data_IF_942447888489
#
_entry.id   IF_942447888489
#
_cell.length_a   1.000
_cell.length_b   1.000
_cell.length_c   1.000
_cell.angle_alpha   90.00
_cell.angle_beta   90.00
_cell.angle_gamma   90.00
#
_symmetry.space_group_name_H-M   'P 1'
#
loop_
_entity.id
_entity.type
_entity.pdbx_description
1 polymer ?
#
# COMPACT_ATOMS: atom_id res chain seq x y z
N UNK A 1 17.47 -1.91 1.23
CA UNK A 1 16.66 -0.35 1.57
C UNK A 1 15.15 -1.04 0.77
N UNK A 2 14.32 -0.71 2.23
CA UNK A 2 12.91 -1.46 1.45
C UNK A 2 11.69 -0.13 1.44
N UNK A 3 11.53 0.23 -0.17
CA UNK A 3 10.03 1.28 -0.18
C UNK A 3 8.83 0.25 -0.15
N UNK A 4 8.00 1.50 0.52
CA UNK A 4 6.40 0.66 1.18
C UNK A 4 5.91 2.18 0.80
N UNK A 5 4.37 1.36 0.28
CA UNK A 5 3.22 2.59 0.37
C UNK A 5 1.99 1.84 1.28
N UNK A 6 1.85 2.44 1.47
CA UNK A 6 0.02 2.54 2.49
C UNK A 6 -1.04 3.42 3.04
N UNK A 7 -2.24 2.68 3.40
CA UNK A 7 -3.40 3.44 2.78
C UNK A 7 -3.67 3.56 4.88
N UNK A 8 -3.98 2.00 5.02
CA UNK A 8 -4.71 1.98 6.27
C UNK A 8 -3.65 1.10 7.84
N UNK A 9 -2.11 0.99 6.65
CA UNK A 9 -1.24 0.54 7.65
C UNK A 9 -0.66 -0.88 7.64
N UNK A 10 -1.43 -1.71 7.21
CA UNK A 10 -1.01 -3.28 6.64
C UNK A 10 0.20 -3.57 6.05
N UNK A 11 0.08 -2.86 4.83
CA UNK A 11 1.45 -2.59 4.37
C UNK A 11 2.60 -2.14 5.28
N UNK A 12 2.38 -1.11 5.85
CA UNK A 12 3.74 -0.47 6.77
C UNK A 12 4.09 -1.81 7.82
N UNK A 13 2.98 -2.23 8.24
CA UNK A 13 2.77 -3.34 9.36
C UNK A 13 4.61 -4.31 9.06
N UNK A 14 3.57 -5.21 7.54
CA UNK A 14 4.93 -5.92 6.45
C UNK A 14 6.07 -5.16 6.66
N UNK A 15 6.20 -3.92 6.45
CA UNK A 15 7.54 -3.37 5.49
C UNK A 15 8.11 -3.35 7.10
N UNK A 16 7.66 -2.86 8.18
CA UNK A 16 8.32 -2.57 9.33
C UNK A 16 8.94 -3.81 10.09
N UNK A 17 7.87 -4.92 9.49
CA UNK A 17 8.38 -6.68 10.30
C UNK A 17 9.71 -6.50 9.33
N UNK A 18 9.45 -6.39 8.58
CA UNK A 18 10.73 -6.85 7.17
C UNK A 18 12.20 -6.13 7.77
N UNK A 19 11.77 -4.76 7.84
CA UNK A 19 12.92 -3.59 8.02
C UNK A 19 13.20 -4.50 9.33
N UNK A 20 12.83 -4.08 10.63
CA UNK A 20 13.66 -5.31 11.29
C UNK A 20 14.22 -6.14 11.01
N UNK A 21 13.92 -7.34 10.64
CA UNK A 21 14.39 -8.71 10.56
C UNK A 21 15.52 -8.51 9.61
N UNK A 22 15.34 -7.53 8.83
CA UNK A 22 17.05 -7.57 7.39
C UNK A 22 17.43 -6.66 7.71
N UNK A 23 17.09 -5.94 8.74
CA UNK A 23 17.86 -4.71 9.02
C UNK A 23 18.18 -3.28 8.01
N UNK A 24 17.35 -3.15 7.30
CA UNK A 24 16.89 -2.28 6.31
C UNK A 24 16.35 -1.10 6.28
N UNK A 25 16.96 0.03 5.78
CA UNK A 25 15.77 1.12 6.30
C UNK A 25 14.59 1.16 5.57
N UNK A 26 13.85 1.65 5.90
CA UNK A 26 12.25 2.06 5.01
C UNK A 26 12.12 3.24 4.72
N UNK A 27 11.56 3.27 3.58
CA UNK A 27 11.50 4.68 2.73
C UNK A 27 10.10 4.52 1.79
N UNK A 28 8.86 5.76 2.13
CA UNK A 28 8.11 5.77 1.78
C UNK A 28 7.68 6.38 0.27
N UNK A 29 7.13 5.35 -0.61
CA UNK A 29 7.10 6.10 -1.63
C UNK A 29 6.50 7.31 -1.95
N UNK A 30 5.34 7.43 -1.45
CA UNK A 30 5.06 8.76 -1.52
C UNK A 30 5.75 10.37 -1.26
N UNK A 31 6.76 10.24 -0.59
CA UNK A 31 7.62 11.02 0.21
C UNK A 31 8.47 10.96 -1.34
N UNK A 32 9.42 10.08 -1.75
CA UNK A 32 10.27 9.91 -2.73
C UNK A 32 9.66 10.58 -4.28
N UNK A 33 8.23 10.32 -4.35
CA UNK A 33 7.69 11.01 -5.62
C UNK A 33 8.14 12.48 -4.98
N UNK A 34 8.03 12.80 -3.88
CA UNK A 34 8.13 14.35 -3.62
C UNK A 34 9.19 14.75 -4.65
N UNK A 35 10.51 14.04 -4.60
CA UNK A 35 11.56 14.77 -4.48
C UNK A 35 12.47 13.94 -5.85
N UNK A 36 12.23 15.29 -7.10
CA UNK A 36 13.03 14.82 -7.87
C UNK A 36 14.20 14.68 -8.65
N UNK A 37 14.17 13.78 -9.35
CA UNK A 37 15.47 13.18 -9.60
C UNK A 37 16.28 12.19 -9.16
N UNK A 38 15.62 12.05 -7.75
CA UNK A 38 16.15 11.05 -6.73
C UNK A 38 16.68 10.01 -7.27
N UNK A 39 17.88 9.86 -7.20
CA UNK A 39 18.60 8.52 -7.36
C UNK A 39 19.30 7.63 -6.40
N UNK A 40 19.17 6.39 -6.10
CA UNK A 40 19.55 5.47 -5.01
C UNK A 40 20.69 4.61 -4.94
N UNK A 41 21.46 4.95 -4.25
CA UNK A 41 23.12 4.27 -4.66
C UNK A 41 22.98 2.97 -3.95
N UNK A 42 22.90 1.83 -4.26
CA UNK A 42 23.13 0.21 -3.30
C UNK A 42 24.51 -0.08 -2.75
N UNK A 43 24.81 -0.35 -1.88
CA UNK A 43 25.64 -1.28 -1.68
C UNK A 43 26.08 -2.51 -2.27
N UNK A 44 27.15 -3.20 -2.19
CA UNK A 44 26.96 -4.39 -2.72
C UNK A 44 26.61 -5.35 -1.98
N UNK A 45 25.71 -6.31 -2.45
CA UNK A 45 24.58 -6.86 -1.62
C UNK A 45 23.08 -6.71 -1.45
N UNK A 46 23.50 -5.09 -1.04
CA UNK A 46 22.24 -4.56 -1.04
C UNK A 46 20.74 -5.04 -1.90
N UNK A 47 19.63 -4.99 -0.78
CA UNK A 47 18.13 -6.16 -1.53
C UNK A 47 17.71 -4.51 -1.40
N UNK A 48 16.54 -5.11 -2.58
CA UNK A 48 15.46 -3.48 -2.57
C UNK A 48 14.26 -4.39 -2.54
N UNK A 49 13.86 -3.90 -1.54
CA UNK A 49 12.52 -4.46 -0.90
C UNK A 49 11.26 -2.97 -1.39
N UNK A 50 10.21 -4.13 -1.79
CA UNK A 50 8.81 -3.11 -2.32
C UNK A 50 7.31 -3.51 -1.85
N UNK A 51 6.93 -3.05 -0.94
CA UNK A 51 6.35 -3.55 -0.08
C UNK A 51 4.97 -2.66 0.06
N UNK A 52 4.18 -3.01 -0.53
CA UNK A 52 2.39 -2.36 -1.01
C UNK A 52 1.18 -3.02 -1.26
N UNK A 53 -0.18 -2.59 -0.83
CA UNK A 53 -1.38 -3.02 -0.92
C UNK A 53 -1.35 -3.38 -2.58
N UNK A 54 -2.76 -4.52 -2.49
CA UNK A 54 -3.33 -4.61 -4.30
C UNK A 54 -4.47 -3.40 -3.92
N UNK A 55 -4.70 -2.98 -5.22
CA UNK A 55 -5.76 -2.44 -5.71
C UNK A 55 -5.88 -3.07 -7.20
N UNK A 56 -8.02 -3.67 -6.71
CA UNK A 56 -8.50 -4.53 -8.36
C UNK A 56 -7.78 -5.04 -8.56
N UNK A 57 -6.71 -6.11 -8.36
CA UNK A 57 -5.77 -7.07 -8.93
C UNK A 57 -4.70 -6.54 -10.00
N UNK A 58 -4.45 -5.51 -9.33
CA UNK A 58 -3.44 -4.47 -10.12
C UNK A 58 -2.20 -3.78 -8.92
N UNK A 59 -1.56 -2.77 -9.28
CA UNK A 59 -0.51 -2.50 -8.03
C UNK A 59 -1.92 -0.96 -8.38
N UNK A 60 -1.28 -0.28 -7.02
CA UNK A 60 -1.63 1.34 -7.30
C UNK A 60 -0.74 1.99 -7.93
N UNK A 61 -1.51 3.10 -8.49
CA UNK A 61 -1.24 3.97 -8.91
C UNK A 61 -0.11 5.22 -8.84
N UNK A 62 -0.09 5.00 -7.45
CA UNK A 62 1.15 5.94 -6.98
C UNK A 62 2.30 5.03 -6.61
N UNK A 63 2.36 3.40 -6.93
CA UNK A 63 3.25 2.23 -7.17
C UNK A 63 3.82 2.72 -8.32
N UNK A 64 3.03 2.30 -9.27
CA UNK A 64 3.43 2.41 -10.51
C UNK A 64 4.12 4.01 -10.81
N UNK A 65 3.33 5.01 -10.61
CA UNK A 65 4.47 6.11 -10.53
C UNK A 65 5.62 6.37 -9.85
N UNK A 66 5.84 5.88 -8.68
CA UNK A 66 7.38 5.82 -7.47
C UNK A 66 7.82 4.85 -8.96
N UNK A 67 7.51 3.50 -9.32
CA UNK A 67 8.83 2.56 -10.00
C UNK A 67 9.04 3.33 -11.17
N UNK A 68 7.97 4.01 -12.04
CA UNK A 68 8.78 4.94 -13.34
C UNK A 68 9.69 5.84 -13.20
N UNK A 69 9.68 6.51 -11.47
CA UNK A 69 10.30 7.59 -11.15
C UNK A 69 11.93 6.82 -10.51
N UNK A 70 11.49 5.10 -10.15
CA UNK A 70 13.32 4.98 -9.57
C UNK A 70 14.34 4.68 -10.43
N UNK A 71 15.33 5.54 -9.82
CA UNK A 71 16.46 4.74 -10.19
C UNK A 71 17.38 4.50 -9.60
N UNK A 72 18.06 3.48 -9.71
CA UNK A 72 18.89 2.56 -8.83
C UNK A 72 20.22 3.26 -9.30
N UNK A 73 21.07 3.38 -8.51
CA UNK A 73 22.66 3.16 -9.11
C UNK A 73 23.12 2.00 -8.10
N UNK A 74 23.91 0.79 -8.79
CA UNK A 74 24.71 -0.65 -8.22
C UNK A 74 25.81 -0.87 -9.59
N UNK A 75 26.85 -1.52 -9.04
CA UNK A 75 27.24 -1.82 -9.97
C UNK A 75 27.09 -3.38 -9.90
N UNK A 76 26.46 -3.79 -9.73
CA UNK A 76 25.98 -5.21 -9.83
C UNK A 76 24.36 -5.32 -10.18
N UNK A 77 23.56 -6.32 -11.06
CA UNK A 77 22.22 -6.36 -11.00
C UNK A 77 21.79 -6.78 -9.65
N UNK A 78 20.54 -6.04 -8.68
CA UNK A 78 20.22 -5.84 -7.63
C UNK A 78 18.97 -6.80 -7.21
N UNK A 79 19.16 -7.41 -6.38
CA UNK A 79 18.23 -8.67 -5.74
C UNK A 79 16.53 -7.36 -5.34
N UNK A 80 15.70 -7.84 -6.19
CA UNK A 80 14.65 -7.28 -6.15
C UNK A 80 13.49 -8.05 -5.75
N UNK A 81 13.03 -7.82 -4.44
CA UNK A 81 11.44 -8.65 -3.83
C UNK A 81 10.23 -7.98 -3.57
N UNK A 82 9.16 -8.55 -3.62
CA UNK A 82 8.12 -7.62 -3.46
C UNK A 82 7.58 -8.61 -2.95
N UNK A 83 6.36 -7.77 -1.47
CA UNK A 83 5.66 -8.65 -0.40
C UNK A 83 4.47 -7.58 -0.97
N UNK A 84 3.25 -8.07 -1.86
CA UNK A 84 1.72 -7.79 -1.81
C UNK A 84 1.19 -7.87 -0.60
N UNK A 85 0.94 -6.59 -0.19
CA UNK A 85 -0.57 -6.95 0.94
C UNK A 85 -2.34 -7.45 0.19
N UNK A 86 -2.93 -8.19 0.31
CA UNK A 86 -4.11 -7.72 -0.03
C UNK A 86 -5.36 -8.32 0.98
N UNK A 87 -7.03 -8.02 0.32
CA UNK A 87 -7.87 -8.66 1.54
C UNK A 87 -8.24 -10.52 0.85
N UNK A 88 -7.70 -10.99 0.29
CA UNK A 88 -8.09 -12.10 -0.04
C UNK A 88 -6.90 -12.44 -1.68
N UNK A 89 -7.25 -12.06 -2.59
CA UNK A 89 -6.43 -12.48 -4.00
C UNK A 89 -5.80 -11.25 -4.44
N UNK A 90 -4.49 -11.50 -4.89
CA UNK A 90 -3.76 -10.60 -5.44
C UNK A 90 -4.23 -10.52 -7.30
N UNK A 91 -4.89 -11.23 -7.98
CA UNK A 91 -4.99 -11.95 -9.26
C UNK A 91 -3.76 -11.77 -9.91
N UNK A 92 -3.55 -10.74 -10.92
CA UNK A 92 -2.39 -10.60 -11.95
C UNK A 92 -1.41 -9.19 -11.06
N UNK A 93 -1.58 -8.80 -10.13
CA UNK A 93 -0.79 -7.58 -9.33
C UNK A 93 0.65 -7.49 -9.76
N UNK A 94 1.22 -9.01 -9.77
CA UNK A 94 2.46 -9.40 -9.45
C UNK A 94 2.51 -9.57 -10.78
N UNK A 95 2.03 -10.03 -12.33
CA UNK A 95 2.55 -9.83 -13.53
C UNK A 95 2.26 -8.30 -13.95
N UNK A 96 1.76 -7.24 -13.10
CA UNK A 96 1.90 -6.01 -13.41
C UNK A 96 3.62 -4.80 -12.83
N UNK A 97 3.39 -5.53 -11.37
CA UNK A 97 4.72 -5.03 -10.98
C UNK A 97 6.03 -5.51 -11.75
N UNK A 98 5.71 -6.79 -12.25
CA UNK A 98 6.98 -6.87 -13.12
C UNK A 98 7.12 -6.21 -14.90
N UNK A 99 5.71 -6.19 -15.17
CA UNK A 99 5.75 -5.31 -16.34
C UNK A 99 6.65 -3.67 -15.92
N UNK A 100 5.62 -2.93 -14.86
CA UNK A 100 6.68 -1.67 -14.59
C UNK A 100 7.95 -1.93 -14.34
N UNK A 101 8.47 -2.86 -14.03
CA UNK A 101 9.99 -3.03 -13.32
C UNK A 101 11.09 -3.06 -15.23
N UNK A 102 10.06 -3.92 -15.33
CA UNK A 102 10.95 -4.27 -16.85
C UNK A 102 11.34 -3.14 -17.95
N UNK A 103 10.16 -2.19 -18.00
CA UNK A 103 10.28 -1.08 -18.29
C UNK A 103 11.53 -0.16 -17.49
N UNK A 104 11.84 -0.38 -16.75
CA UNK A 104 12.63 0.34 -16.10
C UNK A 104 14.31 -0.16 -16.28
N UNK A 105 13.83 -1.34 -16.88
CA UNK A 105 14.96 -1.82 -16.80
C UNK A 105 15.47 -2.65 -15.61
N UNK A 106 14.51 -2.74 -14.98
CA UNK A 106 15.14 -3.31 -13.77
C UNK A 106 13.99 -4.97 -13.49
N UNK A 107 14.72 -5.86 -12.86
CA UNK A 107 14.30 -7.35 -12.80
C UNK A 107 13.82 -7.61 -11.86
N UNK A 108 12.26 -8.23 -11.08
CA UNK A 108 11.92 -8.85 -9.83
C UNK A 108 12.38 -9.65 -9.78
N UNK A 109 13.07 -10.06 -8.36
CA UNK A 109 13.92 -11.47 -7.83
C UNK A 109 12.91 -12.19 -7.81
N UNK A 110 12.19 -11.67 -6.66
CA UNK A 110 11.39 -12.71 -5.88
C UNK A 110 9.95 -12.00 -5.47
N UNK A 111 8.79 -12.80 -5.76
CA UNK A 111 7.36 -12.33 -5.34
C UNK A 111 6.56 -13.07 -4.17
N UNK A 112 5.76 -12.36 -3.05
CA UNK A 112 5.15 -13.59 -2.98
C UNK A 112 3.98 -12.30 -1.93
N UNK A 113 3.04 -13.02 -1.54
CA UNK A 113 1.74 -11.97 -0.81
C UNK A 113 1.39 -12.39 0.36
N UNK A 114 1.18 -11.34 0.98
CA UNK A 114 0.51 -11.74 2.52
C UNK A 114 -1.25 -11.17 2.57
N UNK A 115 -2.15 -12.24 3.53
CA UNK A 115 -3.73 -11.63 3.52
C UNK A 115 -3.42 -11.06 4.77
N UNK A 116 -4.33 -9.67 4.74
CA UNK A 116 -4.72 -9.06 5.92
C UNK A 116 -6.30 -8.17 5.65
N UNK A 117 -6.36 -7.56 6.53
CA UNK A 117 -7.82 -7.47 6.85
C UNK A 117 -8.17 -6.23 5.41
N UNK A 118 -9.26 -6.99 5.06
CA UNK A 118 -9.56 -5.44 3.32
C UNK A 118 -10.39 -4.63 4.16
N UNK A 119 -10.16 -3.79 3.15
CA UNK A 119 -10.64 -2.13 3.72
C UNK A 119 -11.10 -1.42 2.57
N UNK A 120 -11.29 -2.39 1.77
CA UNK A 120 -12.58 -1.13 0.73
C UNK A 120 -13.98 -1.28 0.77
N UNK A 121 -13.99 -0.73 1.46
CA UNK A 121 -15.75 -0.41 2.21
C UNK A 121 -16.70 0.06 0.88
N UNK A 122 -16.12 1.26 -0.16
CA UNK A 122 -17.10 1.44 -1.05
C UNK A 122 -18.30 0.33 -1.12
N UNK A 123 -17.37 -1.32 -1.40
CA UNK A 123 -18.08 -2.33 -1.57
C UNK A 123 -18.06 -3.47 -0.77
N UNK A 124 -17.32 -3.92 0.08
CA UNK A 124 -16.77 -4.61 0.79
C UNK A 124 -17.17 -4.20 2.54
N UNK A 125 -17.11 -5.36 3.16
CA UNK A 125 -16.94 -4.84 4.66
C UNK A 125 -15.61 -5.25 5.54
N UNK A 126 -15.68 -4.19 6.99
CA UNK A 126 -14.78 -4.58 7.55
C UNK A 126 -14.50 -5.32 7.92
N UNK A 127 -13.74 -6.86 8.29
CA UNK A 127 -14.17 -8.19 9.09
C UNK A 127 -13.95 -7.77 10.05
N UNK A 128 -14.61 -8.35 11.25
CA UNK A 128 -14.72 -8.56 12.33
C UNK A 128 -13.19 -8.53 12.99
N UNK A 129 -13.18 -8.10 14.77
CA UNK A 129 -11.93 -8.11 15.03
C UNK A 129 -11.15 -9.65 15.50
N UNK A 130 -12.32 -10.80 15.15
CA UNK A 130 -11.78 -12.12 15.46
C UNK A 130 -10.87 -12.37 14.01
N UNK A 131 -11.84 -11.86 12.89
CA UNK A 131 -11.60 -12.07 11.64
C UNK A 131 -9.93 -11.71 11.65
N UNK A 132 -10.06 -10.28 12.07
CA UNK A 132 -8.66 -9.49 11.91
C UNK A 132 -7.42 -10.10 12.75
N UNK A 133 -7.34 -10.71 14.00
CA UNK A 133 -6.79 -11.07 14.54
C UNK A 133 -6.42 -12.71 14.07
N UNK A 134 -7.24 -13.27 13.44
CA UNK A 134 -6.70 -14.23 12.13
C UNK A 134 -5.96 -13.95 11.18
N UNK A 135 -6.32 -13.15 10.78
CA UNK A 135 -5.27 -12.74 9.39
C UNK A 135 -4.18 -11.88 9.91
N UNK A 136 -4.37 -11.65 10.89
CA UNK A 136 -2.61 -11.40 11.50
C UNK A 136 -2.03 -12.08 11.91
N UNK A 137 -2.22 -13.25 12.29
CA UNK A 137 -1.45 -14.77 12.97
C UNK A 137 -0.88 -15.11 11.66
N UNK A 138 -1.81 -15.22 10.68
CA UNK A 138 -1.43 -16.04 9.44
C UNK A 138 -0.51 -15.29 8.77
N UNK A 139 -0.93 -13.66 8.62
CA UNK A 139 0.14 -13.00 8.00
C UNK A 139 1.61 -12.68 8.65
N UNK A 140 1.83 -13.11 10.24
CA UNK A 140 2.83 -13.11 10.70
C UNK A 140 3.80 -14.35 9.75
N UNK A 141 2.96 -15.49 10.05
CA UNK A 141 3.72 -16.85 10.05
C UNK A 141 3.96 -16.74 8.20
N UNK A 142 3.21 -16.74 7.72
CA UNK A 142 3.90 -16.11 5.90
C UNK A 142 5.01 -15.08 5.73
N UNK A 143 4.79 -14.25 6.72
CA UNK A 143 6.18 -13.21 6.87
C UNK A 143 7.32 -13.76 6.92
N UNK A 144 7.27 -14.59 8.24
CA UNK A 144 8.09 -14.92 8.66
C UNK A 144 8.73 -16.02 7.46
N UNK A 145 7.98 -16.90 6.83
CA UNK A 145 9.24 -17.90 5.97
C UNK A 145 9.41 -17.00 4.63
N UNK A 146 8.78 -15.69 4.41
CA UNK A 146 9.04 -14.89 3.18
C UNK A 146 10.16 -14.29 3.58
N UNK A 147 10.71 -13.73 4.71
CA UNK A 147 11.82 -13.21 5.18
C UNK A 147 12.50 -14.27 5.70
N UNK A 148 13.24 -15.43 5.19
CA UNK A 148 14.27 -16.58 5.44
C UNK A 148 14.16 -16.67 4.07
N UNK A 149 13.10 -16.53 2.99
CA UNK A 149 13.68 -16.55 1.86
C UNK A 149 14.28 -15.47 0.96
N UNK A 150 13.75 -14.44 1.71
CA UNK A 150 14.47 -13.52 1.02
C UNK A 150 16.15 -13.21 1.22
N UNK A 151 15.86 -13.69 2.97
CA UNK A 151 17.68 -13.89 3.05
C UNK A 151 18.47 -14.74 2.50
N UNK A 152 17.83 -15.47 2.53
CA UNK A 152 18.42 -16.79 1.03
C UNK A 152 17.91 -16.58 -0.03
N UNK A 153 17.82 -15.26 -0.67
CA UNK A 153 17.96 -14.60 -1.67
C UNK A 153 17.33 -15.79 -3.04
N UNK A 154 16.29 -16.27 -2.41
CA UNK A 154 15.30 -17.26 -3.08
C UNK A 154 14.76 -16.56 -4.33
N UNK A 155 14.63 -17.21 -5.48
CA UNK A 155 14.05 -16.03 -7.14
C UNK A 155 12.94 -17.72 -7.04
N UNK A 156 12.22 -16.08 -7.94
CA UNK A 156 10.52 -16.78 -8.21
C UNK A 156 9.74 -16.00 -7.92
N UNK A 157 8.02 -16.44 -8.28
CA UNK A 157 7.19 -16.24 -7.95
C UNK A 157 6.72 -17.30 -7.23
N UNK A 158 6.70 -16.78 -5.49
CA UNK A 158 6.35 -17.37 -4.68
C UNK A 158 4.80 -16.82 -4.20
N UNK A 159 4.15 -16.18 -4.75
CA UNK A 159 2.56 -15.80 -4.27
C UNK A 159 1.61 -16.64 -5.07
N UNK A 160 1.44 -17.37 -3.22
CA UNK A 160 -0.02 -18.62 -3.51
C UNK A 160 -1.07 -17.85 -4.06
N UNK A 161 -1.37 -16.48 -4.07
CA UNK A 161 -2.62 -15.60 -3.21
C UNK A 161 -3.07 -14.86 -4.98
N UNK A 162 -2.70 -15.58 -6.47
CA UNK A 162 -3.34 -14.96 -7.23
C UNK A 162 -5.08 -15.20 -7.40
N UNK A 163 -5.05 -16.62 -6.92
CA UNK A 163 -6.93 -16.71 -6.83
C UNK A 163 -7.10 -17.41 -8.23
N UNK A 164 -8.15 -18.41 -8.20
CA UNK A 164 -8.39 -18.83 -9.60
C UNK A 164 -9.23 -18.04 -10.56
N UNK A 165 -8.54 -18.12 -11.97
CA UNK A 165 -8.85 -17.14 -13.18
C UNK A 165 -8.26 -15.96 -12.70
N UNK A 166 -7.19 -15.50 -11.99
CA UNK A 166 -6.66 -14.06 -11.65
C UNK A 166 -6.59 -13.52 -13.13
N UNK A 167 -6.17 -13.94 -14.58
CA UNK A 167 -6.70 -12.87 -15.66
C UNK A 167 -7.62 -12.57 -15.69
N UNK A 168 -8.66 -12.69 -15.70
CA UNK A 168 -10.10 -12.91 -15.88
C UNK A 168 -10.39 -11.82 -14.88
N UNK A 169 -10.41 -12.11 -13.70
CA UNK A 169 -10.23 -11.13 -12.39
C UNK A 169 -10.05 -10.14 -12.87
N UNK A 170 -8.81 -9.80 -12.75
CA UNK A 170 -7.88 -8.71 -13.19
C UNK A 170 -8.90 -7.73 -14.48
N UNK A 171 -8.82 -8.39 -15.50
CA UNK A 171 -9.23 -7.73 -16.63
C UNK A 171 -10.76 -7.05 -16.69
N UNK A 172 -11.47 -7.58 -15.57
CA UNK A 172 -12.71 -6.76 -15.09
C UNK A 172 -12.24 -5.82 -13.93
N UNK A 173 -11.79 -5.78 -12.98
CA UNK A 173 -11.61 -5.16 -11.87
C UNK A 173 -10.42 -3.54 -12.02
N UNK A 174 -9.48 -3.81 -12.92
CA UNK A 174 -8.56 -3.46 -12.99
C UNK A 174 -9.09 -1.75 -13.88
N UNK A 175 -9.96 -2.30 -15.11
CA UNK A 175 -10.67 -1.13 -15.69
C UNK A 175 -11.95 -0.15 -14.71
N UNK A 176 -12.20 -0.71 -13.67
CA UNK A 176 -12.83 -0.10 -12.56
C UNK A 176 -12.18 0.86 -11.22
N UNK A 177 -10.64 0.09 -11.29
CA UNK A 177 -10.18 1.10 -10.80
C UNK A 177 -9.49 2.14 -11.63
N UNK A 178 -9.15 2.15 -12.95
CA UNK A 178 -8.60 2.77 -13.52
C UNK A 178 -9.47 4.53 -13.81
N UNK A 179 -10.84 3.85 -14.14
CA UNK A 179 -12.02 4.91 -14.11
C UNK A 179 -12.44 5.44 -12.81
N UNK A 180 -12.56 4.38 -11.62
CA UNK A 180 -13.05 4.93 -10.40
C UNK A 180 -12.31 5.58 -9.28
N UNK A 181 -11.32 5.68 -9.87
CA UNK A 181 -10.39 6.21 -8.80
C UNK A 181 -10.41 8.16 -9.18
N UNK A 182 -11.97 8.71 -9.34
CA UNK A 182 -12.26 10.32 -9.12
C UNK A 182 -12.28 10.37 -7.59
N UNK A 183 -12.25 11.58 -7.44
CA UNK A 183 -12.10 12.69 -6.45
C UNK A 183 -13.43 13.19 -5.98
N UNK A 184 -14.52 13.73 -7.00
CA UNK A 184 -15.97 14.51 -6.85
C UNK A 184 -16.71 13.74 -6.48
N UNK A 185 -16.74 12.58 -5.50
CA UNK A 185 -17.39 11.76 -4.78
C UNK A 185 -17.29 11.40 -3.45
N UNK A 186 -15.96 12.20 -3.10
CA UNK A 186 -15.43 12.33 -1.56
C UNK A 186 -16.57 13.66 -1.35
N UNK A 187 -16.80 13.03 0.40
CA UNK A 187 -16.81 14.97 0.52
C UNK A 187 -16.86 14.61 2.19
N UNK A 188 -16.77 15.84 3.15
CA UNK A 188 -17.06 15.52 4.39
C UNK A 188 -18.30 16.39 4.89
N UNK A 189 -19.04 15.77 5.94
CA UNK A 189 -20.01 15.80 6.80
C UNK A 189 -19.46 17.24 8.10
N UNK A 190 -20.47 17.17 8.40
CA UNK A 190 -20.95 18.64 9.24
C UNK A 190 -20.14 18.55 10.64
N UNK A 191 -19.96 16.59 10.97
CA UNK A 191 -19.26 16.64 11.90
C UNK A 191 -17.46 16.61 11.92
N UNK A 192 -17.55 17.14 10.69
CA UNK A 192 -15.64 17.22 10.26
C UNK A 192 -15.01 18.71 11.27
N UNK A 193 -14.16 18.15 12.23
CA UNK A 193 -13.54 19.16 13.41
C UNK A 193 -12.71 19.77 12.69
N UNK A 194 -12.18 20.35 11.32
CA UNK A 194 -11.09 20.47 10.88
C UNK A 194 -9.61 20.56 11.34
N UNK A 195 -9.75 19.04 11.79
CA UNK A 195 -8.42 18.43 12.31
C UNK A 195 -6.95 18.82 11.27
N UNK A 196 -7.49 18.95 10.25
CA UNK A 196 -6.42 18.75 8.57
C UNK A 196 -5.62 17.30 8.46
N UNK A 197 -5.86 16.29 9.56
CA UNK A 197 -5.15 15.06 9.20
C UNK A 197 -5.27 14.61 8.18
N UNK A 198 -6.43 14.33 7.47
CA UNK A 198 -7.00 13.80 6.19
C UNK A 198 -5.65 14.60 4.74
N UNK A 199 -5.92 15.58 5.07
CA UNK A 199 -4.28 16.81 4.18
C UNK A 199 -3.09 16.03 4.16
N UNK A 200 -2.75 15.92 5.41
CA UNK A 200 -1.56 15.89 6.06
C UNK A 200 -0.94 14.59 5.67
N UNK A 201 -2.08 13.69 5.65
CA UNK A 201 -1.80 11.87 5.25
C UNK A 201 -1.51 11.87 3.93
N UNK A 202 -2.21 12.86 2.49
CA UNK A 202 -2.78 12.32 1.42
C UNK A 202 -1.60 11.88 1.10
N UNK A 203 -1.51 10.71 0.67
CA UNK A 203 -0.11 10.75 -0.50
C UNK A 203 0.20 11.04 -1.60
N UNK A 204 -0.50 11.87 -2.16
CA UNK A 204 -0.77 12.61 -3.94
C UNK A 204 -1.16 14.23 -3.75
N UNK A 205 -1.38 14.64 -2.11
CA UNK A 205 -1.86 16.02 -2.08
C UNK A 205 -2.68 16.05 -2.65
N UNK A 206 -4.05 15.33 -2.83
CA UNK A 206 -5.05 15.64 -3.60
C UNK A 206 -6.32 16.28 -2.53
N UNK A 207 -5.77 16.65 -1.42
CA UNK A 207 -6.71 17.47 -0.47
C UNK A 207 -5.75 19.05 0.13
N UNK A 208 -7.01 19.63 -0.25
CA UNK A 208 -6.78 21.21 0.83
C UNK A 208 -7.37 21.48 1.16
N UNK A 209 -7.22 22.55 2.49
CA UNK A 209 -7.93 22.82 3.33
C UNK A 209 -9.09 23.87 3.41
N UNK A 210 -10.34 24.38 2.65
CA UNK A 210 -11.12 25.39 2.78
C UNK A 210 -11.64 25.82 3.96
N UNK A 211 -11.61 26.91 4.65
CA UNK A 211 -12.94 26.99 5.14
C UNK A 211 -12.72 25.78 6.51
N UNK A 212 -11.89 25.68 6.80
CA UNK A 212 -11.72 24.25 8.11
C UNK A 212 -11.95 22.97 7.65
N UNK A 213 -12.85 22.53 6.55
CA UNK A 213 -12.95 21.32 5.54
C UNK A 213 -12.04 21.53 4.66
N UNK A 214 -11.84 19.63 4.43
CA UNK A 214 -11.30 19.06 3.54
C UNK A 214 -11.92 19.30 1.86
N UNK A 215 -11.10 19.73 0.88
CA UNK A 215 -11.85 19.87 -0.65
C UNK A 215 -10.88 19.64 -1.22
N UNK A 216 -11.26 18.71 -2.29
CA UNK A 216 -10.48 17.39 -3.20
C UNK A 216 -9.89 18.29 -4.21
N UNK A 217 -8.86 18.91 -4.27
CA UNK A 217 -8.25 19.87 -5.77
C UNK A 217 -8.00 19.00 -7.05
N UNK A 218 -7.94 17.77 -7.08
CA UNK A 218 -7.39 16.54 -8.12
C UNK A 218 -8.27 16.36 -8.41
N UNK A 219 -8.58 15.85 -9.53
CA UNK A 219 -9.92 14.89 -10.38
C UNK A 219 -9.60 13.34 -9.86
N UNK A 220 -8.79 12.96 -9.91
CA UNK A 220 -8.11 11.52 -9.56
C UNK A 220 -6.96 11.44 -8.59
N UNK A 221 -7.27 10.34 -7.34
CA UNK A 221 -6.21 9.77 -6.31
C UNK A 221 -6.19 8.62 -6.87
N UNK A 222 -4.56 7.95 -6.16
CA UNK A 222 -4.88 6.88 -6.02
C UNK A 222 -5.76 5.26 -5.38
N UNK A 223 -6.64 6.61 -4.57
CA UNK A 223 -8.05 5.70 -4.14
C UNK A 223 -7.86 4.90 -3.42
N UNK A 224 -6.47 5.13 -1.93
CA UNK A 224 -6.37 4.66 -1.03
C UNK A 224 -7.06 4.66 0.59
N UNK A 225 -8.05 5.39 0.03
CA UNK A 225 -8.96 5.88 1.25
C UNK A 225 -7.97 5.86 2.47
N UNK A 226 -7.49 6.60 2.75
CA UNK A 226 -6.52 6.89 3.73
C UNK A 226 -7.61 7.88 5.01
N UNK A 227 -7.88 8.73 3.66
CA UNK A 227 -8.56 10.11 4.69
C UNK A 227 -9.72 9.38 5.36
N UNK A 228 -10.71 8.53 4.54
CA UNK A 228 -12.11 8.07 5.04
C UNK A 228 -12.18 7.14 6.13
N UNK A 229 -10.87 6.62 5.87
CA UNK A 229 -10.45 5.67 7.13
C UNK A 229 -9.64 6.08 8.39
N UNK A 230 -9.04 6.75 8.21
CA UNK A 230 -8.48 8.03 9.39
C UNK A 230 -8.67 8.62 9.70
N UNK A 231 -9.87 9.56 9.35
CA UNK A 231 -10.56 10.53 9.78
C UNK A 231 -11.01 10.37 11.34
N UNK A 232 -10.57 10.79 12.70
CA UNK A 232 -11.02 9.93 14.16
C UNK A 232 -12.50 10.39 14.27
N UNK A 233 -13.31 11.51 13.45
CA UNK A 233 -14.38 11.51 13.69
C UNK A 233 -15.54 11.31 12.63
N UNK A 234 -14.65 10.38 11.81
CA UNK A 234 -15.32 9.32 10.21
C UNK A 234 -16.44 10.64 9.87
N UNK A 235 -15.71 12.23 9.63
CA UNK A 235 -16.97 12.69 8.38
C UNK A 235 -16.38 12.89 7.41
N UNK A 236 -15.71 12.16 6.34
CA UNK A 236 -15.32 11.94 5.26
C UNK A 236 -15.62 10.25 4.59
N UNK A 237 -16.54 10.87 3.76
CA UNK A 237 -17.42 10.04 2.85
C UNK A 237 -17.12 9.72 1.52
N UNK A 238 -17.53 8.10 0.84
CA UNK A 238 -17.39 8.72 -0.89
C UNK A 238 -18.71 7.83 -1.49
N UNK A 239 -19.61 9.07 -1.77
CA UNK A 239 -20.99 8.58 -2.60
C UNK A 239 -21.75 8.67 -1.09
N UNK A 240 -22.78 7.70 -1.34
CA UNK A 240 -23.37 7.27 -0.31
C UNK A 240 -22.98 5.82 0.44
N UNK A 241 -22.02 4.99 -0.26
CA UNK A 241 -22.10 3.66 0.00
C UNK A 241 -21.10 3.23 1.39
N UNK A 242 -20.47 4.77 1.79
CA UNK A 242 -19.40 4.30 2.90
C UNK A 242 -20.19 5.08 4.12
N UNK A 243 -21.21 5.16 3.99
CA UNK A 243 -21.87 5.65 5.13
C UNK A 243 -22.37 4.72 6.39
N UNK A 244 -22.20 5.08 7.62
CA UNK A 244 -22.43 3.92 8.41
C UNK A 244 -21.57 2.69 8.66
N UNK A 245 -20.59 2.52 7.70
CA UNK A 245 -19.40 1.29 6.91
C UNK A 245 -18.12 1.41 8.34
N UNK A 246 -18.27 0.17 9.20
CA UNK A 246 -16.76 0.45 9.89
C UNK A 246 -15.93 0.44 9.29
N UNK A 247 -14.92 1.49 9.75
CA UNK A 247 -13.69 2.12 9.70
C UNK A 247 -12.30 1.05 9.88
N UNK A 248 -11.18 0.63 8.96
CA UNK A 248 -10.33 0.23 9.06
C UNK A 248 -9.29 0.73 9.15
N UNK A 249 -8.40 0.83 10.78
CA UNK A 249 -6.73 1.04 10.67
C UNK A 249 -6.28 0.18 11.21
N UNK A 250 -4.69 -0.13 10.69
CA UNK A 250 -4.26 -1.58 11.50
C UNK A 250 -3.49 -0.62 12.87
N UNK A 251 -3.61 -1.91 13.95
CA UNK A 251 -3.32 -1.37 15.08
C UNK A 251 -1.85 -0.55 15.18
N UNK A 252 -1.16 -0.80 14.21
CA UNK A 252 0.32 0.00 14.61
C UNK A 252 0.35 1.22 14.13
N UNK A 253 -0.84 1.90 13.12
CA UNK A 253 -1.28 3.48 12.85
C UNK A 253 -1.58 3.72 14.26
N UNK A 254 -2.08 3.35 14.90
CA UNK A 254 -3.20 3.96 16.18
C UNK A 254 -2.51 3.76 17.50
N UNK A 255 -1.48 3.35 17.72
CA UNK A 255 -0.52 3.58 18.62
C UNK A 255 -0.38 4.88 18.54
N UNK A 256 -0.82 5.89 19.46
CA UNK A 256 0.13 7.68 19.82
C UNK A 256 1.60 6.86 19.99
N UNK A 257 2.48 7.42 19.29
CA UNK A 257 4.05 7.62 20.59
C UNK A 257 3.57 8.22 21.97
N UNK A 258 3.46 7.47 22.51
CA UNK A 258 3.69 8.05 24.27
C UNK A 258 4.12 6.91 25.15
N UNK A 259 4.90 6.36 24.30
CA UNK A 259 6.55 5.52 24.64
C UNK A 259 7.20 5.57 24.16
N UNK A 260 7.59 6.96 24.50
CA UNK A 260 8.97 7.55 24.80
C UNK A 260 10.07 6.30 24.98
N UNK A 261 11.16 5.65 24.51
CA UNK A 261 11.79 4.86 25.35
C UNK A 261 13.08 5.70 26.38
N UNK A 262 12.46 5.71 27.44
CA UNK A 262 12.88 5.62 28.91
C UNK A 262 14.28 4.46 28.96
#
# INVERSE_FOLDING_TARGET
MIFYFTGTGNSLAVARQLSQALQEPLSAMSDQLQVKGKAFSLQPGEAVGLVFPVYFYTIPRLVADFIRSLRLVSHEKPYIYAVLTCGGQTGQAGRDLERQLLRQRLELSYLTAVVLPDNYVPLLHVPNEKKQQVLFLTAEKDLITATVQIKARKKGDHNAKKGLLSGLLTASAAPLYRDGRKTNRFWASDCCTGCHLCANICPEKTIEIRHGKPVWIKERCTFCLACLHRCPVQAIEHGRTTKGKTRYVHPMLQKKSWETLT
#
